data_IF_929510797508
#
_entry.id   IF_929510797508
#
_cell.length_a   1.000
_cell.length_b   1.000
_cell.length_c   1.000
_cell.angle_alpha   90.00
_cell.angle_beta   90.00
_cell.angle_gamma   90.00
#
_symmetry.space_group_name_H-M   'P 1'
#
loop_
_entity.id
_entity.type
_entity.pdbx_description
1 polymer ?
#
# COMPACT_ATOMS: atom_id res chain seq x y z
N UNK A 1 20.34 -13.57 -12.31
CA UNK A 1 21.05 -14.28 -11.29
C UNK A 1 19.75 -14.08 -10.44
N UNK A 2 18.74 -15.47 -10.25
CA UNK A 2 18.18 -15.83 -9.39
C UNK A 2 17.81 -15.87 -7.86
N UNK A 3 17.10 -15.73 -6.74
CA UNK A 3 16.99 -16.04 -5.64
C UNK A 3 17.61 -17.90 -5.22
N UNK A 4 17.03 -18.46 -5.87
CA UNK A 4 17.23 -19.74 -5.42
C UNK A 4 18.24 -19.53 -5.41
N UNK A 5 19.49 -19.50 -6.81
CA UNK A 5 20.71 -19.65 -6.87
C UNK A 5 21.66 -18.94 -6.06
N UNK A 6 21.22 -17.92 -5.42
CA UNK A 6 21.95 -17.65 -4.28
C UNK A 6 21.81 -18.08 -2.86
N UNK A 7 20.77 -18.34 -2.93
CA UNK A 7 20.61 -19.06 -1.49
C UNK A 7 21.34 -21.17 -1.41
N UNK A 8 21.22 -21.25 -2.67
CA UNK A 8 21.76 -22.81 -2.83
C UNK A 8 23.30 -22.16 -2.94
N UNK A 9 24.09 -21.57 -3.37
CA UNK A 9 25.45 -21.06 -3.51
C UNK A 9 25.64 -20.90 -2.16
N UNK A 10 24.85 -20.13 -1.38
CA UNK A 10 25.36 -19.39 -0.06
C UNK A 10 25.19 -20.75 1.05
N UNK A 11 24.34 -21.51 0.67
CA UNK A 11 23.77 -23.01 1.60
C UNK A 11 25.28 -24.20 1.72
N UNK A 12 25.19 -24.02 0.24
CA UNK A 12 26.85 -24.96 -0.12
C UNK A 12 28.57 -24.42 0.41
N UNK A 13 28.65 -23.16 0.23
CA UNK A 13 29.65 -22.01 0.59
C UNK A 13 29.95 -22.44 2.50
N UNK A 14 28.82 -22.50 3.13
CA UNK A 14 28.63 -22.32 4.54
C UNK A 14 28.34 -23.69 5.35
N UNK A 15 27.72 -24.28 4.56
CA UNK A 15 28.07 -25.83 4.59
C UNK A 15 26.24 -26.45 5.40
N UNK A 16 25.63 -25.38 5.02
CA UNK A 16 24.17 -25.39 5.78
C UNK A 16 23.00 -26.21 4.88
N UNK A 17 22.07 -26.92 5.69
CA UNK A 17 21.34 -27.72 5.33
C UNK A 17 19.97 -26.59 4.79
N UNK A 18 19.05 -26.82 4.27
CA UNK A 18 17.97 -26.12 4.12
C UNK A 18 16.91 -26.55 5.55
N UNK A 19 16.55 -27.56 6.22
CA UNK A 19 16.47 -27.41 7.51
C UNK A 19 16.77 -26.44 8.18
N UNK A 20 18.37 -26.34 8.12
CA UNK A 20 19.17 -25.01 8.64
C UNK A 20 18.05 -23.49 8.46
N UNK A 21 18.25 -23.20 7.66
CA UNK A 21 17.85 -22.26 6.59
C UNK A 21 16.03 -21.81 7.23
N UNK A 22 15.57 -23.21 7.09
CA UNK A 22 14.20 -23.06 6.82
C UNK A 22 13.86 -22.47 8.91
N UNK A 23 14.92 -23.31 9.80
CA UNK A 23 14.89 -22.38 11.72
C UNK A 23 15.15 -21.50 11.50
N UNK A 24 15.86 -20.78 10.56
CA UNK A 24 16.78 -19.48 10.87
C UNK A 24 15.59 -18.42 10.43
N UNK A 25 15.00 -18.62 9.42
CA UNK A 25 13.83 -17.29 8.95
C UNK A 25 12.66 -17.98 9.14
N UNK A 26 12.55 -19.01 10.39
CA UNK A 26 11.43 -19.03 11.08
C UNK A 26 9.71 -19.20 9.80
N UNK A 27 10.18 -20.66 8.99
CA UNK A 27 9.29 -21.00 8.07
C UNK A 27 9.45 -22.90 7.60
N UNK A 28 8.60 -23.80 7.50
CA UNK A 28 8.53 -24.95 7.32
C UNK A 28 9.82 -25.06 6.27
N UNK A 29 10.42 -26.51 6.74
CA UNK A 29 11.50 -26.70 5.70
C UNK A 29 10.80 -26.77 4.05
N UNK A 30 9.27 -27.15 4.03
CA UNK A 30 8.52 -27.17 2.69
C UNK A 30 8.45 -26.39 2.12
N UNK A 31 8.70 -25.35 2.64
CA UNK A 31 8.72 -23.73 2.54
C UNK A 31 9.96 -23.19 1.58
N UNK A 32 11.37 -23.55 2.29
CA UNK A 32 12.08 -23.47 1.60
C UNK A 32 12.58 -24.38 0.64
N UNK A 33 12.42 -25.74 0.64
CA UNK A 33 11.97 -26.52 -0.34
C UNK A 33 11.53 -26.07 -1.89
N UNK A 34 10.18 -25.70 -1.61
CA UNK A 34 9.30 -24.96 -2.85
C UNK A 34 10.13 -23.72 -3.37
N UNK A 35 10.79 -23.02 -2.58
CA UNK A 35 11.10 -22.15 -2.92
C UNK A 35 12.63 -21.94 -3.86
N UNK A 36 13.47 -22.79 -3.48
CA UNK A 36 14.73 -24.00 -4.33
C UNK A 36 14.60 -24.43 -4.92
N UNK A 37 13.22 -24.75 -5.59
CA UNK A 37 12.84 -26.08 -6.59
C UNK A 37 12.43 -25.08 -7.49
N UNK A 38 11.77 -23.80 -7.56
CA UNK A 38 10.92 -22.48 -7.90
C UNK A 38 9.40 -23.12 -8.43
N UNK A 39 9.05 -24.14 -7.27
CA UNK A 39 7.57 -24.24 -7.24
C UNK A 39 6.65 -23.42 -6.83
N UNK A 40 7.39 -22.64 -6.04
CA UNK A 40 7.01 -21.20 -5.28
C UNK A 40 7.84 -20.00 -5.92
N UNK A 41 7.48 -19.04 -6.10
CA UNK A 41 7.87 -17.51 -6.31
C UNK A 41 8.47 -17.01 -5.18
N UNK A 42 9.45 -16.56 -5.17
CA UNK A 42 10.36 -15.35 -4.22
C UNK A 42 9.16 -14.97 -3.28
N UNK A 43 9.38 -15.15 -2.19
CA UNK A 43 8.70 -13.80 -0.94
C UNK A 43 8.22 -12.97 -2.04
N UNK A 44 7.33 -11.87 -1.39
CA UNK A 44 7.19 -10.68 -1.63
C UNK A 44 8.31 -9.82 -1.01
N UNK A 45 8.79 -8.76 -2.25
CA UNK A 45 10.19 -7.99 -1.83
C UNK A 45 10.25 -7.40 -0.80
N UNK A 46 9.49 -6.91 0.06
CA UNK A 46 9.19 -5.91 1.17
C UNK A 46 8.77 -6.61 2.51
N UNK A 47 8.57 -8.13 2.40
CA UNK A 47 8.63 -9.03 3.24
C UNK A 47 9.97 -8.99 4.97
N UNK A 48 10.14 -7.94 5.06
CA UNK A 48 11.09 -7.72 5.77
C UNK A 48 11.54 -8.45 6.80
N UNK A 49 10.53 -9.62 7.06
CA UNK A 49 10.20 -10.66 8.28
C UNK A 49 11.06 -11.68 8.01
N UNK A 50 11.46 -12.35 6.72
CA UNK A 50 11.91 -13.26 6.16
C UNK A 50 13.07 -12.77 5.28
N UNK A 51 13.14 -12.17 4.60
CA UNK A 51 14.34 -11.61 3.92
C UNK A 51 15.11 -11.08 5.29
N UNK A 52 15.33 -10.44 5.90
CA UNK A 52 16.31 -9.90 6.88
C UNK A 52 16.64 -11.42 7.87
N UNK A 53 15.72 -12.15 8.27
CA UNK A 53 16.27 -13.57 8.54
C UNK A 53 17.31 -14.66 7.73
N UNK A 54 16.75 -14.62 6.10
CA UNK A 54 17.56 -15.19 5.38
C UNK A 54 19.26 -14.68 5.36
N UNK A 55 18.49 -13.36 4.86
CA UNK A 55 20.02 -12.59 4.41
C UNK A 55 21.07 -12.97 5.83
N UNK A 56 20.63 -12.62 7.12
CA UNK A 56 21.79 -12.86 8.26
C UNK A 56 22.03 -14.12 8.28
N UNK A 57 21.44 -14.96 8.01
CA UNK A 57 21.51 -16.64 8.22
C UNK A 57 23.01 -16.93 6.82
N UNK A 58 22.77 -16.49 5.85
CA UNK A 58 23.42 -16.62 5.03
C UNK A 58 25.05 -15.19 4.78
N UNK A 59 24.69 -14.96 5.56
CA UNK A 59 25.37 -13.28 5.35
C UNK A 59 25.85 -12.76 4.31
N UNK A 60 24.60 -12.26 3.90
CA UNK A 60 24.55 -11.63 2.58
C UNK A 60 23.46 -10.30 3.03
N UNK A 61 24.10 -8.73 2.30
CA UNK A 61 23.65 -7.60 2.56
C UNK A 61 21.81 -7.82 2.56
N UNK A 62 20.93 -7.38 3.75
CA UNK A 62 20.02 -7.32 3.83
C UNK A 62 18.77 -7.37 2.66
N UNK A 63 19.00 -6.34 1.80
CA UNK A 63 18.75 -6.09 0.28
C UNK A 63 18.79 -7.02 -0.75
N UNK A 64 19.84 -7.59 -0.47
CA UNK A 64 20.30 -8.52 -1.64
C UNK A 64 19.06 -9.74 -2.32
N UNK A 65 18.59 -10.03 -1.27
CA UNK A 65 17.86 -11.15 -1.73
C UNK A 65 15.94 -10.68 -1.99
N UNK A 66 15.91 -9.26 -1.88
CA UNK A 66 14.19 -8.72 -1.73
C UNK A 66 14.83 -8.01 -3.08
N UNK A 67 15.65 -7.43 -3.72
CA UNK A 67 15.95 -6.99 -4.62
C UNK A 67 16.41 -8.22 -5.92
N UNK A 68 16.62 -8.79 -5.79
CA UNK A 68 16.24 -10.24 -6.73
C UNK A 68 14.93 -10.64 -6.84
N UNK A 69 14.30 -10.77 -5.64
CA UNK A 69 12.65 -11.23 -5.70
C UNK A 69 12.24 -10.01 -5.98
N UNK A 70 12.35 -9.02 -5.91
CA UNK A 70 11.43 -7.79 -6.63
C UNK A 70 11.49 -8.00 -8.24
N UNK A 71 13.19 -8.37 -8.79
CA UNK A 71 13.28 -8.17 -10.47
C UNK A 71 12.15 -9.31 -10.80
N UNK A 72 12.43 -10.95 -10.12
CA UNK A 72 11.71 -11.76 -10.75
C UNK A 72 10.23 -11.72 -10.28
N UNK A 73 9.73 -10.96 -9.05
CA UNK A 73 7.69 -11.09 -9.63
C UNK A 73 7.67 -10.10 -10.33
N UNK A 74 8.10 -8.93 -10.80
CA UNK A 74 8.03 -8.13 -11.85
C UNK A 74 8.29 -8.57 -13.52
N UNK A 75 9.25 -9.77 -13.72
CA UNK A 75 9.29 -10.27 -14.86
C UNK A 75 7.92 -11.72 -14.88
N UNK A 76 7.85 -11.86 -13.91
CA UNK A 76 6.41 -13.08 -14.18
C UNK A 76 5.26 -11.95 -13.97
N UNK A 77 5.47 -10.65 -13.35
CA UNK A 77 3.84 -9.90 -13.88
C UNK A 77 3.72 -9.70 -14.89
N UNK A 78 4.90 -9.22 -15.94
CA UNK A 78 4.76 -8.69 -16.78
C UNK A 78 5.02 -10.02 -18.33
N UNK A 79 4.85 -11.13 -18.01
CA UNK A 79 4.84 -12.36 -18.66
C UNK A 79 3.17 -12.29 -17.99
N UNK A 80 2.36 -12.85 -17.26
CA UNK A 80 1.26 -12.67 -16.67
C UNK A 80 0.40 -11.78 -17.43
N UNK A 81 1.12 -10.69 -17.39
CA UNK A 81 -0.02 -8.91 -18.28
C UNK A 81 0.12 -9.14 -19.81
N UNK A 82 1.40 -10.50 -20.27
CA UNK A 82 0.76 -10.93 -21.93
C UNK A 82 -0.23 -12.00 -22.29
N UNK A 83 -0.37 -12.39 -21.36
CA UNK A 83 -1.71 -12.93 -22.02
C UNK A 83 -3.04 -12.56 -21.31
N UNK A 84 -4.35 -12.69 -22.08
CA UNK A 84 -5.17 -12.43 -21.32
C UNK A 84 -5.60 -13.28 -19.66
N UNK A 85 -5.55 -12.29 -18.67
CA UNK A 85 -5.58 -13.03 -17.44
C UNK A 85 -6.88 -13.88 -17.07
N UNK A 86 -6.70 -15.38 -16.64
CA UNK A 86 -7.87 -16.08 -16.56
C UNK A 86 -8.77 -15.25 -15.52
N UNK A 87 -10.43 -15.50 -15.84
CA UNK A 87 -10.77 -14.51 -15.11
C UNK A 87 -11.08 -14.92 -13.21
N UNK A 88 -11.04 -14.02 -12.15
CA UNK A 88 -11.17 -14.56 -11.03
C UNK A 88 -12.17 -15.42 -10.78
N UNK A 89 -11.87 -16.11 -9.69
CA UNK A 89 -12.65 -17.14 -9.20
C UNK A 89 -14.26 -16.55 -8.42
N UNK A 90 -15.12 -16.95 -9.43
CA UNK A 90 -16.92 -16.85 -9.03
C UNK A 90 -16.82 -16.53 -7.61
N UNK A 91 -16.57 -17.36 -6.48
CA UNK A 91 -16.43 -17.41 -5.36
C UNK A 91 -16.19 -15.98 -4.85
N UNK A 92 -14.67 -15.48 -5.63
CA UNK A 92 -13.89 -14.74 -4.77
C UNK A 92 -14.77 -13.27 -5.72
N UNK A 93 -14.97 -12.99 -6.62
CA UNK A 93 -15.94 -12.25 -7.26
C UNK A 93 -17.29 -11.71 -6.35
N UNK A 94 -18.19 -12.78 -6.00
CA UNK A 94 -19.30 -12.74 -5.57
C UNK A 94 -18.63 -12.15 -4.03
N UNK A 95 -17.66 -12.14 -3.67
CA UNK A 95 -17.51 -12.51 -2.22
C UNK A 95 -17.24 -10.36 -2.11
N UNK A 96 -16.22 -10.26 -3.37
CA UNK A 96 -15.86 -8.95 -3.54
C UNK A 96 -17.17 -8.07 -3.53
N UNK A 97 -17.89 -7.85 -4.15
CA UNK A 97 -19.46 -7.90 -4.65
C UNK A 97 -20.30 -7.19 -3.22
N UNK A 98 -20.33 -8.51 -2.56
CA UNK A 98 -21.07 -8.55 -1.63
C UNK A 98 -20.64 -7.84 -0.45
N UNK A 99 -19.26 -7.35 -0.54
CA UNK A 99 -18.75 -6.13 0.46
C UNK A 99 -18.37 -5.10 -0.09
N UNK A 100 -19.24 -4.91 -1.55
CA UNK A 100 -19.68 -3.59 -1.98
C UNK A 100 -20.73 -2.70 -1.26
N UNK A 101 -20.26 -1.68 -1.23
CA UNK A 101 -21.47 -0.27 -1.08
C UNK A 101 -22.91 -0.66 -1.95
N UNK A 102 -23.75 -0.84 -0.92
CA UNK A 102 -25.33 -1.72 -1.85
C UNK A 102 -25.63 -0.33 -2.80
N UNK A 103 -25.15 0.72 -3.22
CA UNK A 103 -26.07 1.56 -3.35
C UNK A 103 -25.03 1.57 -5.19
N UNK A 104 -23.78 0.83 -5.08
CA UNK A 104 -23.41 1.17 -6.35
C UNK A 104 -23.07 -0.55 -7.15
N UNK A 105 -23.78 -1.47 -5.93
CA UNK A 105 -23.28 -3.14 -6.27
C UNK A 105 -24.00 -3.50 -7.49
N UNK A 106 -25.13 -3.28 -8.16
CA UNK A 106 -25.49 -3.56 -9.02
C UNK A 106 -24.98 -3.24 -10.47
N UNK A 107 -24.09 -1.76 -10.37
CA UNK A 107 -23.45 -1.37 -11.22
C UNK A 107 -22.30 -1.69 -11.56
N UNK A 108 -21.60 -1.93 -10.44
CA UNK A 108 -20.32 -2.36 -10.51
C UNK A 108 -20.72 -4.31 -10.85
N UNK A 109 -21.39 -5.17 -10.58
CA UNK A 109 -22.19 -5.81 -11.17
C UNK A 109 -21.55 -6.33 -12.46
N UNK A 110 -22.40 -5.00 -13.31
CA UNK A 110 -22.59 -5.23 -14.13
C UNK A 110 -21.46 -4.80 -15.27
N UNK A 111 -20.20 -4.14 -14.69
CA UNK A 111 -19.12 -3.97 -15.14
C UNK A 111 -18.57 -5.24 -14.98
N UNK A 112 -18.13 -6.02 -13.86
CA UNK A 112 -17.32 -6.97 -13.72
C UNK A 112 -18.28 -8.67 -14.72
N UNK A 113 -19.14 -8.11 -15.03
CA UNK A 113 -20.04 -9.37 -16.05
C UNK A 113 -19.40 -9.10 -17.23
N UNK A 114 -19.81 -7.94 -18.07
CA UNK A 114 -19.18 -7.41 -18.81
C UNK A 114 -17.84 -7.55 -19.62
N UNK A 115 -16.73 -7.49 -18.13
CA UNK A 115 -15.48 -7.39 -18.78
C UNK A 115 -14.56 -8.29 -17.67
N UNK A 116 -15.04 -9.32 -17.66
CA UNK A 116 -14.87 -10.75 -16.44
C UNK A 116 -12.98 -10.11 -16.39
N UNK A 117 -13.03 -10.41 -14.81
CA UNK A 117 -11.15 -9.63 -14.45
C UNK A 117 -10.45 -8.36 -15.16
N UNK A 118 -11.39 -7.43 -15.60
CA UNK A 118 -10.77 -6.06 -16.35
C UNK A 118 -10.22 -5.37 -15.79
N UNK A 119 -9.98 -4.16 -15.81
CA UNK A 119 -9.30 -3.39 -15.33
C UNK A 119 -10.03 -2.62 -14.13
N UNK A 120 -10.85 -2.30 -13.98
CA UNK A 120 -12.02 -2.41 -12.87
C UNK A 120 -11.86 -3.04 -11.65
N UNK A 121 -12.30 -4.51 -12.26
CA UNK A 121 -12.13 -5.67 -11.38
C UNK A 121 -10.83 -6.07 -10.90
N UNK A 122 -9.74 -5.98 -11.66
CA UNK A 122 -8.83 -5.92 -11.25
C UNK A 122 -7.82 -4.64 -10.02
N UNK A 123 -7.83 -3.46 -10.16
CA UNK A 123 -7.94 -2.51 -9.44
C UNK A 123 -8.88 -2.37 -8.17
N UNK A 124 -10.26 -2.86 -7.98
CA UNK A 124 -10.24 -3.20 -6.78
C UNK A 124 -9.70 -3.98 -6.06
N UNK A 125 -9.59 -5.70 -6.39
CA UNK A 125 -8.74 -6.86 -6.07
C UNK A 125 -7.95 -6.01 -5.20
N UNK A 126 -6.87 -5.20 -6.21
CA UNK A 126 -5.47 -4.90 -6.18
C UNK A 126 -5.26 -4.18 -4.48
N UNK A 127 -6.16 -3.49 -4.58
CA UNK A 127 -6.32 -2.34 -2.90
C UNK A 127 -7.00 -3.06 -2.52
N UNK A 128 -8.11 -3.87 -2.25
CA UNK A 128 -8.81 -4.74 -1.25
C UNK A 128 -7.08 -5.08 -0.33
N UNK A 129 -6.77 -6.39 -1.47
CA UNK A 129 -5.27 -6.83 -1.30
C UNK A 129 -3.99 -6.45 -0.66
N UNK A 130 -4.01 -5.51 -0.90
CA UNK A 130 -3.22 -4.50 -0.65
C UNK A 130 -3.13 -3.85 0.86
N UNK A 131 -4.38 -3.41 1.02
CA UNK A 131 -4.89 -2.55 2.51
C UNK A 131 -4.97 -4.10 3.58
N UNK A 132 -5.33 -5.23 3.36
CA UNK A 132 -5.59 -6.46 3.86
C UNK A 132 -3.59 -6.94 4.42
N UNK A 133 -2.68 -6.85 3.53
CA UNK A 133 -1.71 -7.12 3.40
C UNK A 133 -0.76 -6.11 4.52
N UNK A 134 -1.74 -5.12 5.20
CA UNK A 134 -1.12 -4.28 5.55
C UNK A 134 -1.21 -4.39 6.79
N UNK A 135 -2.53 -4.72 7.10
CA UNK A 135 -3.06 -4.86 8.27
C UNK A 135 -2.24 -6.15 8.73
N UNK A 136 -2.32 -7.27 7.90
CA UNK A 136 -1.19 -8.40 8.08
C UNK A 136 -0.11 -8.79 8.66
N UNK A 137 0.67 -7.42 8.41
CA UNK A 137 2.01 -7.18 8.38
C UNK A 137 2.07 -6.67 9.80
N UNK A 138 1.52 -5.64 9.72
CA UNK A 138 1.51 -5.05 11.13
C UNK A 138 1.01 -5.87 12.37
N UNK A 139 0.09 -7.14 12.27
CA UNK A 139 -0.55 -7.88 13.18
C UNK A 139 0.78 -8.63 13.14
N UNK A 140 1.61 -9.32 12.33
CA UNK A 140 2.51 -10.62 12.22
C UNK A 140 2.73 -11.24 13.39
N UNK A 141 3.59 -10.30 14.30
CA UNK A 141 4.01 -10.35 16.11
C UNK A 141 3.15 -10.69 17.04
N UNK A 142 1.48 -10.25 16.65
CA UNK A 142 0.56 -10.03 17.28
C UNK A 142 -0.06 -11.51 17.68
N UNK A 143 0.38 -12.32 18.70
CA UNK A 143 0.10 -13.90 19.08
C UNK A 143 -1.88 -13.51 19.20
N UNK A 144 -1.93 -12.47 19.99
CA UNK A 144 -3.87 -12.12 20.39
C UNK A 144 -4.33 -12.20 18.98
N UNK A 145 -4.19 -11.20 17.87
CA UNK A 145 -4.29 -11.08 17.09
C UNK A 145 -4.32 -12.58 15.97
N UNK A 146 -3.65 -13.39 15.94
CA UNK A 146 -3.39 -14.72 15.07
C UNK A 146 -4.44 -15.61 15.88
N UNK A 147 -4.19 -15.51 16.79
CA UNK A 147 -5.23 -16.51 17.92
C UNK A 147 -6.44 -15.94 17.76
N UNK A 148 -6.90 -14.61 17.45
CA UNK A 148 -8.46 -14.32 17.08
C UNK A 148 -8.71 -14.76 15.33
N UNK A 149 -7.91 -14.51 15.13
CA UNK A 149 -8.27 -14.83 13.65
C UNK A 149 -8.20 -16.31 13.04
N UNK A 150 -7.58 -17.05 13.78
CA UNK A 150 -7.08 -18.47 13.80
C UNK A 150 -8.84 -19.05 14.64
N UNK A 151 -9.81 -18.69 15.43
CA UNK A 151 -10.98 -18.81 15.90
C UNK A 151 -11.96 -18.15 14.44
N UNK A 152 -11.73 -17.37 14.02
CA UNK A 152 -12.73 -16.84 13.00
C UNK A 152 -12.92 -17.68 11.82
N UNK A 153 -11.56 -18.07 11.69
CA UNK A 153 -11.40 -19.08 10.55
C UNK A 153 -11.84 -20.77 10.88
N UNK A 154 -11.47 -20.57 11.71
CA UNK A 154 -11.74 -22.68 12.61
C UNK A 154 -10.32 -22.95 12.16
N UNK A 155 -9.56 -22.06 12.31
CA UNK A 155 -8.02 -22.84 12.13
C UNK A 155 -7.13 -22.69 13.94
N UNK A 156 -6.61 -23.70 13.61
CA UNK A 156 -5.22 -23.57 14.12
C UNK A 156 -4.17 -22.29 14.48
N UNK A 157 -3.67 -22.18 15.24
CA UNK A 157 -2.60 -20.99 15.39
C UNK A 157 -1.39 -20.77 14.17
N UNK A 158 -0.73 -22.01 14.87
CA UNK A 158 -0.10 -22.92 13.31
C UNK A 158 -0.28 -22.71 12.13
N UNK A 159 -1.50 -23.17 11.84
CA UNK A 159 -1.96 -23.33 10.49
C UNK A 159 -2.21 -22.13 9.87
N UNK A 160 -2.53 -21.18 10.86
CA UNK A 160 -3.07 -19.73 10.48
C UNK A 160 -1.88 -18.95 9.71
N UNK A 161 -0.61 -19.30 11.14
CA UNK A 161 0.33 -18.48 10.51
C UNK A 161 1.21 -19.14 9.67
N UNK A 162 1.07 -20.26 9.21
CA UNK A 162 1.38 -20.60 7.09
C UNK A 162 0.76 -19.90 6.57
N UNK A 163 -0.81 -20.01 7.08
CA UNK A 163 -1.27 -19.62 5.67
C UNK A 163 -1.19 -18.16 5.49
N UNK A 164 -1.47 -17.37 6.51
CA UNK A 164 -0.95 -15.86 6.72
C UNK A 164 0.26 -15.38 5.90
N UNK A 165 1.40 -16.29 5.79
CA UNK A 165 2.81 -16.28 5.44
C UNK A 165 2.85 -15.98 3.91
N UNK A 166 2.28 -17.20 3.30
CA UNK A 166 1.43 -17.76 1.93
C UNK A 166 0.76 -16.25 1.13
N UNK A 167 -0.09 -15.91 1.94
CA UNK A 167 -0.86 -15.05 1.28
C UNK A 167 -0.15 -13.73 1.39
N UNK A 168 0.70 -13.22 2.11
CA UNK A 168 1.13 -12.36 2.10
C UNK A 168 2.03 -12.41 0.97
N UNK A 169 2.46 -13.13 0.58
CA UNK A 169 3.12 -13.54 -1.18
C UNK A 169 2.36 -13.64 -1.91
N UNK A 170 1.13 -13.85 -1.92
CA UNK A 170 -0.10 -13.82 -3.53
C UNK A 170 -0.16 -12.46 -4.13
N UNK A 171 -0.18 -12.71 -5.01
CA UNK A 171 -0.89 -11.36 -5.85
C UNK A 171 -2.28 -11.37 -6.65
N UNK A 172 -2.48 -10.62 -7.05
CA UNK A 172 -4.23 -10.35 -7.85
C UNK A 172 -4.29 -11.53 -8.53
N UNK A 173 -3.13 -12.06 -9.20
CA UNK A 173 -3.53 -13.26 -10.35
C UNK A 173 -3.29 -15.03 -9.72
N UNK A 174 -3.03 -14.91 -8.34
CA UNK A 174 -2.60 -16.40 -7.74
C UNK A 174 -3.63 -16.36 -6.99
N UNK A 175 -4.41 -15.33 -6.10
CA UNK A 175 -5.86 -15.01 -5.13
C UNK A 175 -6.67 -16.26 -5.27
N UNK A 176 -6.57 -16.73 -4.53
CA UNK A 176 -7.62 -17.87 -4.34
C UNK A 176 -8.82 -17.65 -3.33
N UNK A 177 -9.81 -18.89 -3.65
CA UNK A 177 -11.01 -18.84 -2.63
C UNK A 177 -10.72 -18.76 -1.36
N UNK A 178 -9.71 -20.10 -1.14
CA UNK A 178 -9.53 -19.56 0.43
C UNK A 178 -8.74 -18.66 0.76
N UNK A 179 -7.63 -17.84 0.70
CA UNK A 179 -7.33 -17.02 0.82
C UNK A 179 -8.09 -15.96 1.46
N UNK A 180 -9.44 -15.80 0.35
CA UNK A 180 -10.52 -14.68 1.00
C UNK A 180 -11.56 -15.00 1.07
N UNK A 181 -11.99 -16.28 1.64
CA UNK A 181 -12.41 -16.46 3.49
C UNK A 181 -11.83 -16.38 4.75
N UNK A 182 -10.23 -16.62 4.26
CA UNK A 182 -9.56 -16.29 5.73
C UNK A 182 -8.92 -15.17 5.89
N UNK A 183 -9.18 -14.25 5.03
CA UNK A 183 -8.48 -12.97 4.95
C UNK A 183 -9.56 -11.53 4.91
N UNK A 184 -9.66 -11.79 3.23
CA UNK A 184 -10.96 -10.68 2.90
C UNK A 184 -12.00 -10.69 3.39
N UNK A 185 -12.93 -11.45 3.69
CA UNK A 185 -14.13 -11.37 4.21
C UNK A 185 -13.80 -10.93 5.82
N UNK A 186 -12.61 -11.72 6.70
CA UNK A 186 -12.98 -11.20 8.40
C UNK A 186 -12.35 -9.55 8.25
N UNK A 187 -11.90 -9.19 7.54
CA UNK A 187 -11.09 -8.22 7.62
C UNK A 187 -11.84 -6.81 6.78
N UNK A 188 -12.18 -7.49 6.04
CA UNK A 188 -12.91 -6.01 5.38
C UNK A 188 -14.21 -6.14 5.57
N UNK A 189 -14.84 -4.62 6.45
CA UNK A 189 -16.48 -4.25 6.36
C UNK A 189 -17.12 -4.46 4.59
N UNK A 190 -17.11 -3.31 4.87
CA UNK A 190 -17.37 -2.72 3.49
C UNK A 190 -16.20 -1.85 2.18
N UNK A 191 -16.47 -1.76 1.08
CA UNK A 191 -15.56 -1.16 0.46
C UNK A 191 -16.89 -0.13 -0.72
N UNK A 192 -16.45 0.86 -0.81
CA UNK A 192 -17.01 1.62 -2.32
C UNK A 192 -15.82 2.56 -3.24
N UNK A 193 -16.50 2.30 -4.51
CA UNK A 193 -15.65 3.39 -5.48
C UNK A 193 -16.10 4.52 -6.08
N UNK A 194 -15.65 5.46 -5.84
CA UNK A 194 -16.36 6.66 -6.73
C UNK A 194 -15.88 6.02 -8.47
N UNK A 195 -16.42 5.82 -9.87
CA UNK A 195 -16.48 5.42 -10.58
C UNK A 195 -15.51 6.63 -11.50
N UNK A 196 -16.02 8.20 -11.10
CA UNK A 196 -15.84 8.91 -12.12
C UNK A 196 -13.60 9.35 -11.44
N UNK A 197 -13.59 9.64 -10.17
CA UNK A 197 -12.39 10.13 -9.61
C UNK A 197 -11.38 8.93 -9.81
N UNK A 198 -11.99 7.62 -9.62
CA UNK A 198 -11.46 6.41 -8.76
C UNK A 198 -10.87 6.14 -7.55
N UNK A 199 -11.38 7.11 -7.12
CA UNK A 199 -11.54 7.43 -5.29
C UNK A 199 -12.32 6.04 -4.86
N UNK A 200 -11.30 5.28 -4.28
CA UNK A 200 -12.12 3.91 -3.54
C UNK A 200 -11.56 4.03 -1.82
N UNK A 201 -12.81 3.51 -1.23
CA UNK A 201 -13.04 3.55 0.14
C UNK A 201 -12.65 2.46 0.69
N UNK A 202 -12.39 1.63 1.68
CA UNK A 202 -12.12 0.35 2.74
C UNK A 202 -12.43 0.69 3.43
N UNK A 203 -13.62 -0.15 4.66
CA UNK A 203 -13.74 0.07 6.16
C UNK A 203 -13.39 -1.41 6.34
N UNK A 204 -12.50 -1.00 7.23
CA UNK A 204 -11.83 -2.69 8.01
C UNK A 204 -13.08 -2.57 9.33
N UNK A 205 -13.18 -3.91 9.96
CA UNK A 205 -13.79 -5.07 10.24
C UNK A 205 -13.06 -4.52 12.06
N UNK A 206 -14.06 -3.74 12.58
CA UNK A 206 -13.54 -3.68 14.07
C UNK A 206 -12.78 -4.37 15.31
N UNK A 207 -13.62 -6.08 14.61
CA UNK A 207 -13.73 -7.46 15.58
C UNK A 207 -12.14 -7.04 15.54
N UNK A 208 -11.33 -7.03 14.48
CA UNK A 208 -10.18 -7.47 14.33
C UNK A 208 -9.08 -6.66 13.89
N UNK A 209 -9.54 -5.84 13.00
CA UNK A 209 -8.29 -4.80 12.92
C UNK A 209 -8.46 -3.66 14.56
N UNK A 210 -7.57 -3.82 14.82
CA UNK A 210 -7.36 -2.99 16.23
C UNK A 210 -7.02 -1.72 16.08
N UNK A 211 -8.20 -0.74 16.54
CA UNK A 211 -8.24 0.75 16.59
C UNK A 211 -9.41 1.44 16.22
N UNK A 212 -10.22 2.37 15.55
CA UNK A 212 -10.86 3.15 14.85
C UNK A 212 -10.94 2.40 13.53
N UNK A 213 -12.14 2.27 13.19
CA UNK A 213 -12.35 2.27 11.56
C UNK A 213 -11.38 2.85 10.88
N UNK A 214 -10.58 1.87 10.30
CA UNK A 214 -9.18 3.19 9.19
C UNK A 214 -10.11 3.23 7.90
N UNK A 215 -10.67 4.12 7.44
CA UNK A 215 -10.63 4.61 6.04
C UNK A 215 -9.37 4.64 4.97
N UNK A 216 -8.75 4.25 4.06
CA UNK A 216 -8.43 3.85 3.24
C UNK A 216 -8.82 4.69 2.06
N UNK A 217 -8.14 6.11 1.55
CA UNK A 217 -8.67 6.35 0.26
C UNK A 217 -7.51 6.33 -0.77
N UNK A 218 -8.00 5.76 -1.78
CA UNK A 218 -7.12 5.64 -3.25
C UNK A 218 -7.41 6.70 -4.07
N UNK A 219 -6.20 7.45 -3.79
CA UNK A 219 -6.72 8.65 -5.38
C UNK A 219 -5.71 8.26 -6.03
N UNK A 220 -6.25 8.63 -7.67
CA UNK A 220 -4.91 8.81 -8.74
C UNK A 220 -4.46 10.14 -8.50
N UNK A 221 -3.08 9.93 -7.78
CA UNK A 221 -2.67 11.58 -7.85
C UNK A 221 -1.81 11.58 -9.39
N UNK A 222 -1.92 12.09 -10.18
CA UNK A 222 -1.53 12.65 -11.35
C UNK A 222 0.46 12.66 -10.82
N UNK A 223 0.96 12.45 -12.53
CA UNK A 223 2.51 12.39 -11.72
C UNK A 223 3.08 13.10 -10.68
N UNK A 224 3.48 12.07 -9.46
CA UNK A 224 4.06 12.75 -8.52
C UNK A 224 5.07 13.78 -8.02
N UNK A 225 4.82 15.24 -7.59
CA UNK A 225 5.81 15.84 -6.99
C UNK A 225 6.31 16.52 -8.29
N UNK A 226 6.44 17.96 -8.83
CA UNK A 226 7.14 18.41 -9.48
C UNK A 226 8.30 18.54 -8.97
N UNK A 227 9.67 17.65 -9.64
CA UNK A 227 11.09 18.32 -9.50
C UNK A 227 10.82 20.03 -9.32
N UNK A 228 11.37 20.07 -8.24
CA UNK A 228 11.50 21.54 -7.31
C UNK A 228 11.24 22.19 -8.50
N UNK A 229 10.18 23.10 -8.93
CA UNK A 229 10.29 23.94 -9.95
C UNK A 229 11.56 24.84 -10.29
N UNK A 230 12.29 25.23 -11.44
CA UNK A 230 13.56 25.94 -11.44
C UNK A 230 13.42 27.26 -10.67
N UNK A 231 12.56 27.87 -11.35
CA UNK A 231 11.75 29.24 -10.90
C UNK A 231 11.36 29.48 -9.75
N UNK A 232 10.58 28.38 -8.61
CA UNK A 232 11.23 28.43 -7.87
C UNK A 232 11.95 28.44 -6.32
N UNK A 233 13.46 26.94 -7.10
CA UNK A 233 14.37 27.19 -6.49
C UNK A 233 15.18 28.61 -6.71
N UNK A 234 15.66 29.41 -7.71
CA UNK A 234 15.49 30.27 -7.81
C UNK A 234 15.10 31.68 -7.05
N UNK A 235 13.86 31.84 -6.91
CA UNK A 235 12.80 32.27 -5.98
C UNK A 235 13.62 31.96 -3.93
N UNK A 236 13.65 31.06 -3.72
CA UNK A 236 14.48 30.60 -2.34
C UNK A 236 15.69 31.05 -2.41
N UNK A 237 16.43 30.99 -3.43
CA UNK A 237 17.83 31.14 -3.30
C UNK A 237 18.17 33.22 -3.05
N UNK A 238 17.09 33.35 -4.05
CA UNK A 238 17.11 35.27 -4.00
C UNK A 238 16.57 35.73 -2.39
N UNK A 239 17.33 36.16 -1.40
CA UNK A 239 17.04 36.40 -0.10
C UNK A 239 16.36 38.00 -0.78
N UNK A 240 16.39 38.69 -1.24
CA UNK A 240 15.84 39.72 -2.21
C UNK A 240 13.85 39.48 -2.15
N UNK A 241 13.79 38.45 -2.91
CA UNK A 241 12.30 37.82 -3.20
C UNK A 241 11.68 37.19 -1.81
N UNK A 242 12.34 36.20 -1.65
CA UNK A 242 11.84 35.13 -0.83
C UNK A 242 12.36 35.33 1.10
N UNK A 243 13.42 36.83 1.48
CA UNK A 243 14.15 36.84 2.72
C UNK A 243 12.29 36.63 3.72
N UNK A 244 11.48 37.85 3.43
CA UNK A 244 10.58 37.39 4.33
C UNK A 244 9.08 36.42 4.11
N UNK A 245 9.80 35.73 3.38
CA UNK A 245 8.78 34.24 3.06
C UNK A 245 8.26 33.26 4.41
N UNK A 246 7.28 32.84 4.91
CA UNK A 246 7.72 32.55 6.43
C UNK A 246 7.37 30.56 5.28
N UNK A 247 7.53 29.87 6.46
CA UNK A 247 7.69 28.53 5.96
C UNK A 247 6.16 27.65 5.37
N UNK A 248 4.93 28.52 6.07
CA UNK A 248 3.90 28.28 5.17
C UNK A 248 3.39 28.39 3.46
N UNK A 249 3.67 30.07 3.41
CA UNK A 249 3.86 30.58 2.60
C UNK A 249 4.49 29.83 1.69
N UNK A 250 5.55 29.70 2.10
CA UNK A 250 7.55 28.74 1.20
C UNK A 250 6.05 27.51 0.69
N UNK A 251 5.45 26.25 1.14
CA UNK A 251 5.19 25.35 0.78
C UNK A 251 3.61 25.28 0.62
N UNK A 252 3.12 26.83 0.66
CA UNK A 252 2.29 27.60 -0.35
C UNK A 252 2.31 27.42 -1.57
N UNK A 253 3.29 27.93 -2.12
CA UNK A 253 3.68 28.73 -3.66
C UNK A 253 4.40 27.37 -4.02
N UNK A 254 5.04 26.15 -3.25
CA UNK A 254 5.94 25.17 -4.22
C UNK A 254 4.49 24.22 -4.51
N UNK A 255 3.63 24.01 -3.88
CA UNK A 255 2.24 23.52 -4.38
C UNK A 255 1.58 24.23 -6.26
N UNK A 256 1.98 24.91 -6.73
CA UNK A 256 1.29 25.51 -7.43
C UNK A 256 2.05 24.86 -9.01
N UNK A 257 0.70 24.62 -9.89
CA UNK A 257 1.21 23.67 -10.70
C UNK A 257 1.16 24.77 -12.09
N UNK A 258 1.42 24.20 -13.15
CA UNK A 258 1.95 25.20 -14.21
C UNK A 258 1.80 23.80 -15.30
N UNK A 259 0.80 24.06 -15.50
CA UNK A 259 0.62 22.91 -17.23
C UNK A 259 1.37 23.27 -18.54
N UNK A 260 2.95 22.81 -18.23
CA UNK A 260 3.59 23.18 -19.27
C UNK A 260 4.24 24.58 -19.38
N UNK A 261 3.61 25.11 -18.67
CA UNK A 261 4.61 26.84 -18.35
C UNK A 261 5.80 26.49 -17.62
N UNK A 262 6.71 27.51 -17.47
CA UNK A 262 7.78 27.44 -16.80
C UNK A 262 7.53 28.81 -16.08
N UNK A 263 7.19 28.98 -14.72
CA UNK A 263 7.67 30.51 -13.75
C UNK A 263 8.97 31.00 -13.65
N UNK A 264 8.64 31.94 -13.71
CA UNK A 264 10.16 32.28 -13.46
C UNK A 264 9.92 32.64 -11.86
N UNK A 265 11.38 33.17 -10.90
CA UNK A 265 11.81 33.41 -9.52
C UNK A 265 10.32 34.82 -9.38
N UNK A 266 10.31 35.74 -10.13
CA UNK A 266 9.85 36.94 -10.12
C UNK A 266 7.81 36.52 -9.95
N UNK A 267 7.36 35.36 -10.80
CA UNK A 267 6.34 35.18 -10.47
C UNK A 267 5.84 35.00 -9.01
N UNK A 268 6.40 33.88 -8.24
CA UNK A 268 6.41 33.61 -7.00
C UNK A 268 6.60 34.47 -6.23
N UNK A 269 7.12 35.56 -6.24
CA UNK A 269 7.63 36.76 -5.53
C UNK A 269 5.87 37.51 -6.02
N UNK A 270 5.48 37.80 -6.71
CA UNK A 270 4.22 38.43 -7.11
C UNK A 270 3.03 37.50 -6.34
N UNK A 271 2.76 36.41 -6.53
CA UNK A 271 2.23 35.29 -5.86
C UNK A 271 1.99 35.60 -4.26
N UNK A 272 3.79 35.76 -3.76
CA UNK A 272 3.82 35.81 -2.30
C UNK A 272 3.19 37.27 -1.65
N UNK A 273 3.39 38.04 -3.05
CA UNK A 273 2.56 39.51 -2.56
C UNK A 273 1.13 39.52 -2.47
N UNK A 274 0.79 38.92 -3.33
CA UNK A 274 -1.18 38.60 -3.83
C UNK A 274 -1.71 37.42 -2.88
N UNK A 275 -0.42 36.76 -1.90
CA UNK A 275 -1.05 35.74 -0.73
C UNK A 275 -0.84 36.56 0.61
N UNK A 276 -0.84 37.98 0.51
CA UNK A 276 -0.38 39.08 1.35
C UNK A 276 -1.40 40.23 1.34
N UNK A 277 -2.40 40.23 0.09
CA UNK A 277 -2.91 41.08 -0.46
C UNK A 277 -4.44 41.43 0.45
N UNK A 278 -4.50 41.85 1.41
CA UNK A 278 -5.66 42.25 2.39
C UNK A 278 -6.89 41.92 1.83
N UNK A 279 -6.73 42.36 0.07
CA UNK A 279 -8.14 42.09 -0.76
C UNK A 279 -8.10 41.09 -1.13
N UNK A 280 -7.54 39.99 -1.28
CA UNK A 280 -7.47 38.64 -1.54
C UNK A 280 -8.06 37.98 -0.86
N UNK A 281 -7.25 38.50 0.96
CA UNK A 281 -7.24 37.43 1.92
C UNK A 281 -7.79 38.71 3.49
N UNK A 282 -8.71 38.90 3.99
CA UNK A 282 -9.01 39.52 4.87
C UNK A 282 -8.19 39.01 6.42
N UNK A 283 -7.46 39.71 7.16
CA UNK A 283 -6.97 39.15 8.57
C UNK A 283 -8.27 39.00 9.61
N UNK A 284 -8.24 37.65 10.07
CA UNK A 284 -9.11 37.60 11.38
C UNK A 284 -9.45 38.64 12.18
N UNK A 285 -10.03 39.53 12.31
CA UNK A 285 -9.93 39.87 13.79
C UNK A 285 -10.47 39.46 14.50
N UNK A 286 -9.07 39.11 15.55
CA UNK A 286 -8.95 38.57 17.20
C UNK A 286 -9.19 38.98 17.90
N UNK A 287 -10.91 39.97 17.71
CA UNK A 287 -10.91 41.21 18.63
C UNK A 287 -12.57 41.52 19.11
N UNK A 288 -12.91 39.90 18.38
CA UNK A 288 -14.57 40.09 19.32
C UNK A 288 -14.37 38.76 20.20
N UNK A 289 -13.23 38.04 20.78
CA UNK A 289 -14.01 37.29 21.70
C UNK A 289 -13.69 37.41 23.00
N UNK A 290 -13.32 38.49 23.15
CA UNK A 290 -12.55 38.99 24.86
C UNK A 290 -13.85 40.11 25.28
N UNK A 291 -15.21 40.33 24.65
CA UNK A 291 -16.70 41.71 25.54
C UNK A 291 -17.96 40.84 25.58
N UNK A 292 -17.56 39.76 26.15
CA UNK A 292 -18.79 38.87 26.20
C UNK A 292 -19.16 38.46 28.19
N UNK A 293 -18.40 38.76 28.95
CA UNK A 293 -18.02 38.34 30.19
C UNK A 293 -17.63 39.61 30.92
N UNK A 294 -18.66 40.59 30.92
CA UNK A 294 -18.68 41.36 32.47
C UNK A 294 -19.96 42.32 32.11
N UNK A 295 -20.77 42.24 32.18
CA UNK A 295 -21.85 42.99 33.56
C UNK A 295 -22.73 42.36 34.00
N UNK A 296 -22.24 42.53 35.42
CA UNK A 296 -23.29 42.08 36.53
C UNK A 296 -24.26 43.01 37.01
N UNK A 297 -25.43 42.39 37.39
CA UNK A 297 -26.71 43.04 38.46
C UNK A 297 -28.19 42.72 38.53
#
# INVERSE_FOLDING_TARGET
>A
MDVCLVIKRRLDELGFEQKDLATAADVTESYISQLLTRKKLPPAPDRTDIYEKMAKFLKLPSDRLSKLADHQRKEELKRNLGDPPAPLFKEVRELILRKCAPAKEKQIRAIFEKQPFGELERFVTQKLLDVIKNVAKEELNSENWLHLMARLTGRSYEQLRVTLLEFLDTDVFNLSPENCISFLDPLIESWDVDLTTFGMEIVLSRRIASGDPKRYEFVEQGPDQPEVEPGFKEFLNDSSLSGTATKEERELLKKLRFNGKRPTSLYYYRELQSLRDPLHFRAENRSSMQNSGRNEC
#
